data_IF_589091460191
#
_entry.id   IF_589091460191
#
_cell.length_a   1.000
_cell.length_b   1.000
_cell.length_c   1.000
_cell.angle_alpha   90.00
_cell.angle_beta   90.00
_cell.angle_gamma   90.00
#
_symmetry.space_group_name_H-M   'P 1'
#
loop_
_entity.id
_entity.type
_entity.pdbx_description
1 polymer ?
#
# COMPACT_ATOMS: atom_id res chain seq x y z
N UNK A 1 33.53 -17.06 35.56
CA UNK A 1 32.20 -17.06 34.29
C UNK A 1 33.57 -17.37 33.13
N UNK A 2 33.57 -18.26 32.15
CA UNK A 2 34.24 -17.90 30.60
C UNK A 2 33.35 -17.37 30.03
N UNK A 3 33.62 -16.20 29.10
CA UNK A 3 32.68 -15.44 28.66
C UNK A 3 32.77 -16.46 27.47
N UNK A 4 30.72 -16.98 26.87
CA UNK A 4 30.65 -17.71 25.86
C UNK A 4 30.54 -16.91 24.84
N UNK A 5 31.80 -17.17 23.73
CA UNK A 5 31.65 -16.59 22.68
C UNK A 5 30.61 -17.01 21.59
N UNK A 6 29.79 -16.14 21.08
CA UNK A 6 29.10 -16.48 20.16
C UNK A 6 29.51 -16.47 18.24
N UNK A 7 28.36 -17.01 17.66
CA UNK A 7 28.71 -17.06 16.71
C UNK A 7 28.77 -15.51 15.88
N UNK A 8 27.38 -14.84 16.00
CA UNK A 8 27.28 -13.61 15.84
C UNK A 8 26.90 -12.57 16.49
N UNK A 9 26.79 -12.71 17.56
CA UNK A 9 27.15 -11.72 18.89
C UNK A 9 28.04 -11.28 18.70
N UNK A 10 28.64 -9.71 18.39
CA UNK A 10 29.84 -8.70 18.79
C UNK A 10 30.81 -8.93 17.70
N UNK A 11 30.21 -9.72 16.58
CA UNK A 11 31.20 -9.43 15.86
C UNK A 11 30.44 -8.35 14.53
N UNK A 12 31.18 -8.33 13.54
CA UNK A 12 31.08 -7.17 12.11
C UNK A 12 30.50 -8.32 11.33
N UNK A 13 29.44 -7.94 10.89
CA UNK A 13 29.08 -8.32 9.62
C UNK A 13 28.37 -7.62 8.21
N UNK A 14 28.70 -7.78 7.39
CA UNK A 14 28.50 -7.72 5.90
C UNK A 14 27.03 -8.06 5.90
N UNK A 15 26.10 -7.02 6.27
CA UNK A 15 24.47 -6.94 5.61
C UNK A 15 24.38 -7.02 4.55
N UNK A 16 25.40 -7.20 2.99
CA UNK A 16 24.61 -7.11 2.42
C UNK A 16 24.04 -6.25 1.40
N UNK A 17 23.81 -5.15 1.84
CA UNK A 17 22.89 -3.79 1.30
C UNK A 17 24.30 -3.31 0.40
N UNK A 18 25.39 -3.61 -0.18
CA UNK A 18 25.83 -2.78 -1.28
C UNK A 18 24.80 -2.26 -2.52
N UNK A 19 23.76 -2.71 -2.74
CA UNK A 19 22.36 -2.57 -3.80
C UNK A 19 22.00 -1.12 -3.42
N UNK A 20 21.95 -0.90 -2.04
CA UNK A 20 21.12 0.32 -1.53
C UNK A 20 22.39 1.29 -2.14
N UNK A 21 23.50 1.18 -1.59
CA UNK A 21 24.09 2.44 -1.95
C UNK A 21 24.73 2.74 -2.83
N UNK A 22 24.66 1.74 -4.14
CA UNK A 22 24.71 1.29 -5.47
C UNK A 22 23.87 1.60 -6.39
N UNK A 23 22.59 2.20 -5.66
CA UNK A 23 21.51 2.35 -6.71
C UNK A 23 20.61 0.88 -7.77
N UNK A 24 21.70 -0.16 -7.26
CA UNK A 24 21.04 -1.57 -8.21
C UNK A 24 20.01 -1.93 -7.24
N UNK A 25 19.67 -1.68 -5.91
CA UNK A 25 18.49 -2.23 -4.96
C UNK A 25 16.83 -1.69 -6.27
N UNK A 26 16.03 -3.01 -6.19
CA UNK A 26 14.83 -2.68 -6.93
C UNK A 26 13.98 -2.45 -5.95
N UNK A 27 13.43 -1.37 -6.01
CA UNK A 27 12.56 -1.46 -5.64
C UNK A 27 10.64 -1.43 -5.87
N UNK A 28 9.61 -1.52 -4.97
CA UNK A 28 8.22 -1.34 -5.98
C UNK A 28 8.23 -0.26 -7.11
N UNK A 29 9.14 1.01 -7.01
CA UNK A 29 8.76 1.67 -8.13
C UNK A 29 9.40 1.80 -9.14
N UNK A 30 10.83 1.36 -8.75
CA UNK A 30 11.91 1.20 -9.98
C UNK A 30 11.06 -0.17 -10.91
N UNK A 31 9.93 -0.98 -10.78
CA UNK A 31 9.50 -1.71 -11.43
C UNK A 31 8.51 -1.38 -12.70
N UNK A 32 8.83 -1.50 -13.73
CA UNK A 32 7.83 -1.14 -15.08
C UNK A 32 7.71 -2.36 -15.67
N UNK A 33 6.36 -2.64 -16.08
CA UNK A 33 5.99 -3.95 -16.66
C UNK A 33 4.52 -4.08 -17.86
N UNK A 34 4.76 -4.38 -18.90
CA UNK A 34 4.22 -4.14 -19.99
C UNK A 34 2.71 -4.38 -19.68
N UNK A 35 2.07 -2.36 -19.97
CA UNK A 35 0.77 -2.83 -19.95
C UNK A 35 0.27 -2.24 -18.64
N UNK A 36 1.82 -1.95 -17.90
CA UNK A 36 1.18 -1.08 -16.26
C UNK A 36 0.16 0.20 -16.51
N UNK A 37 -0.57 -0.06 -15.67
CA UNK A 37 -1.28 1.58 -15.68
C UNK A 37 -0.83 2.64 -14.51
N UNK A 38 -0.79 3.68 -14.51
CA UNK A 38 -0.21 4.65 -13.41
C UNK A 38 -1.49 5.52 -13.43
N UNK A 39 -1.62 5.24 -11.99
CA UNK A 39 -2.53 5.98 -11.46
C UNK A 39 -2.15 7.46 -10.28
N UNK A 40 -3.38 8.22 -10.20
CA UNK A 40 -3.48 9.12 -9.44
C UNK A 40 -4.18 9.78 -8.44
N UNK A 41 -4.38 9.49 -7.45
CA UNK A 41 -5.60 9.70 -6.16
C UNK A 41 -5.77 11.35 -6.09
N UNK A 42 -6.81 11.80 -6.90
CA UNK A 42 -8.30 12.71 -6.27
C UNK A 42 -8.31 12.87 -4.62
N UNK A 43 -7.79 14.15 -4.27
CA UNK A 43 -8.11 14.11 -2.50
C UNK A 43 -8.50 15.03 -2.24
N UNK A 44 -9.86 15.31 -1.25
CA UNK A 44 -10.07 16.48 -0.65
C UNK A 44 -9.47 17.52 -0.17
N UNK A 45 -9.87 19.17 -0.71
CA UNK A 45 -9.03 19.51 -0.43
C UNK A 45 -9.53 19.82 1.63
N UNK A 46 -10.68 19.74 1.89
CA UNK A 46 -11.29 20.15 3.34
C UNK A 46 -10.68 18.65 4.07
N UNK A 47 -10.38 19.12 5.64
CA UNK A 47 -10.32 17.60 6.45
C UNK A 47 -11.54 16.99 6.82
N UNK A 48 -13.12 18.01 6.57
CA UNK A 48 -14.18 17.26 6.70
C UNK A 48 -15.03 18.12 5.58
N UNK A 49 -15.79 17.77 4.87
CA UNK A 49 -16.94 17.56 3.84
C UNK A 49 -17.77 16.32 3.63
N UNK A 50 -19.25 16.22 2.47
CA UNK A 50 -19.62 15.62 2.22
C UNK A 50 -19.47 15.76 0.68
N UNK A 51 -19.54 14.87 0.01
CA UNK A 51 -19.29 14.57 -1.46
C UNK A 51 -20.46 14.80 -1.65
N UNK A 52 -21.06 16.09 -2.50
CA UNK A 52 -22.33 15.73 -3.09
C UNK A 52 -22.15 15.29 -4.42
N UNK A 53 -21.28 15.60 -5.21
CA UNK A 53 -21.05 14.89 -6.68
C UNK A 53 -19.20 14.78 -7.36
N UNK A 54 -18.55 13.55 -7.99
CA UNK A 54 -17.82 13.78 -8.42
C UNK A 54 -18.33 14.28 -10.12
N UNK A 55 -17.24 14.87 -10.62
CA UNK A 55 -17.34 14.84 -12.44
C UNK A 55 -15.89 13.98 -12.56
N UNK A 56 -16.18 13.37 -14.08
CA UNK A 56 -14.88 12.73 -14.11
C UNK A 56 -15.03 13.16 -15.94
N UNK A 57 -15.54 13.72 -16.38
CA UNK A 57 -15.90 14.03 -18.01
C UNK A 57 -14.14 14.17 -18.41
N UNK A 58 -14.09 15.45 -17.75
CA UNK A 58 -12.43 16.21 -18.28
C UNK A 58 -11.31 14.39 -18.64
N UNK A 59 -11.66 14.04 -17.29
CA UNK A 59 -10.19 12.92 -16.89
C UNK A 59 -10.68 11.96 -18.04
N UNK A 60 -11.68 11.48 -18.14
CA UNK A 60 -12.60 10.61 -19.43
C UNK A 60 -11.76 11.06 -20.41
N UNK A 61 -11.93 12.25 -21.12
CA UNK A 61 -11.74 13.12 -22.06
C UNK A 61 -10.35 13.28 -22.59
N UNK A 62 -9.45 12.97 -21.45
CA UNK A 62 -7.83 12.97 -21.75
C UNK A 62 -7.66 11.44 -21.80
N UNK A 63 -8.59 10.24 -22.11
CA UNK A 63 -8.40 9.04 -22.18
C UNK A 63 -7.78 8.18 -20.41
N UNK A 64 -8.25 9.23 -19.49
CA UNK A 64 -8.17 8.42 -18.44
C UNK A 64 -9.07 7.30 -17.91
N UNK A 65 -8.81 6.46 -16.97
CA UNK A 65 -9.56 5.54 -16.60
C UNK A 65 -10.18 6.21 -15.36
N UNK A 66 -11.14 6.13 -14.95
CA UNK A 66 -11.42 6.85 -13.69
C UNK A 66 -12.09 5.73 -12.90
N UNK A 67 -11.93 5.94 -11.51
CA UNK A 67 -12.58 4.64 -10.92
C UNK A 67 -13.05 5.35 -9.58
N UNK A 68 -14.47 5.62 -9.29
CA UNK A 68 -14.95 5.97 -7.72
C UNK A 68 -15.87 5.29 -6.89
N UNK A 69 -16.51 5.59 -5.89
CA UNK A 69 -17.17 4.42 -4.90
C UNK A 69 -17.85 3.86 -5.76
N UNK A 70 -18.71 4.35 -6.74
CA UNK A 70 -19.62 3.25 -7.21
C UNK A 70 -19.12 2.12 -8.00
N UNK A 71 -17.23 1.92 -8.52
CA UNK A 71 -16.98 0.92 -8.63
C UNK A 71 -16.72 -0.10 -7.36
N UNK A 72 -16.77 0.33 -6.33
CA UNK A 72 -16.45 -0.77 -5.13
C UNK A 72 -17.40 -1.49 -4.79
N UNK A 73 -16.60 -2.80 -4.72
CA UNK A 73 -17.59 -3.94 -4.38
C UNK A 73 -18.40 -4.29 -3.07
N UNK A 74 -19.44 -4.05 -3.34
CA UNK A 74 -20.11 -4.90 -1.97
C UNK A 74 -19.97 -6.06 -1.21
N UNK A 75 -18.97 -6.49 -1.42
CA UNK A 75 -18.01 -7.84 -1.08
C UNK A 75 -17.86 -7.81 0.52
N UNK A 76 -18.56 -8.47 1.38
CA UNK A 76 -18.23 -8.81 2.42
C UNK A 76 -16.79 -9.08 2.72
N UNK A 77 -15.77 -8.63 3.55
CA UNK A 77 -14.47 -9.34 4.01
C UNK A 77 -14.14 -9.42 5.37
N UNK A 78 -13.68 -10.25 6.24
CA UNK A 78 -13.11 -9.90 7.10
C UNK A 78 -11.75 -9.51 6.95
N UNK A 79 -11.50 -7.95 7.32
CA UNK A 79 -10.62 -7.39 7.54
C UNK A 79 -9.53 -8.44 8.61
N UNK A 80 -8.27 -9.06 8.30
CA UNK A 80 -7.59 -9.63 8.51
C UNK A 80 -6.72 -8.85 9.73
N UNK A 81 -6.81 -8.39 10.53
CA UNK A 81 -6.06 -7.68 11.60
C UNK A 81 -5.18 -8.70 12.49
N UNK A 82 -3.93 -8.37 12.72
CA UNK A 82 -2.85 -9.49 13.45
C UNK A 82 -3.22 -8.87 14.92
N UNK A 83 -3.44 -9.62 15.70
CA UNK A 83 -3.61 -9.86 17.24
C UNK A 83 -5.03 -8.65 17.47
N UNK A 84 -6.17 -9.11 17.83
CA UNK A 84 -7.37 -8.27 17.97
C UNK A 84 -8.07 -9.58 18.86
N UNK A 85 -8.48 -9.28 20.08
CA UNK A 85 -9.51 -10.25 20.83
C UNK A 85 -10.60 -10.85 20.06
N UNK A 86 -11.20 -12.11 20.22
CA UNK A 86 -11.86 -12.56 19.10
C UNK A 86 -13.32 -12.07 18.89
N UNK A 87 -13.18 -11.37 19.57
CA UNK A 87 -14.50 -10.27 19.09
C UNK A 87 -14.75 -9.33 17.93
N UNK A 88 -13.42 -9.25 17.55
CA UNK A 88 -13.80 -8.22 16.60
C UNK A 88 -13.31 -8.69 15.00
N UNK A 89 -13.92 -9.61 14.69
CA UNK A 89 -14.19 -10.74 13.66
C UNK A 89 -15.24 -9.72 13.01
N UNK A 90 -15.53 -8.84 11.82
CA UNK A 90 -16.46 -8.36 11.82
C UNK A 90 -16.24 -8.05 10.32
N UNK A 91 -17.45 -8.88 9.37
CA UNK A 91 -17.51 -8.58 8.10
C UNK A 91 -17.83 -7.23 7.66
N UNK A 92 -17.30 -6.68 6.62
CA UNK A 92 -17.08 -4.74 6.04
C UNK A 92 -16.99 -5.13 4.45
N UNK A 93 -17.93 -3.85 4.05
CA UNK A 93 -17.63 -3.79 2.86
C UNK A 93 -16.37 -2.60 2.84
N UNK A 94 -15.64 -2.01 1.69
CA UNK A 94 -14.72 -1.58 1.62
C UNK A 94 -14.43 -0.17 1.78
N UNK A 95 -16.13 0.57 1.33
CA UNK A 95 -16.74 1.66 1.65
C UNK A 95 -17.45 1.61 2.78
N UNK A 96 -17.92 1.79 3.81
CA UNK A 96 -19.09 1.80 4.87
C UNK A 96 -20.34 2.24 4.22
#
# INVERSE_FOLDING_TARGET
MEKQQFEFIGKKFDIKNIGKVTGREIYSCDVNIPGQLCAVVLRSPYSHAEIKKIDYTEAERMGAICIGPDDVPDTLYNERIVSIPDKTYRDRTVLP
#
